data_IF_547113197370
#
_entry.id   IF_547113197370
#
_cell.length_a   1.000
_cell.length_b   1.000
_cell.length_c   1.000
_cell.angle_alpha   90.00
_cell.angle_beta   90.00
_cell.angle_gamma   90.00
#
_symmetry.space_group_name_H-M   'P 1'
#
loop_
_entity.id
_entity.type
_entity.pdbx_description
1 polymer ?
#
# COMPACT_ATOMS: atom_id res chain seq x y z
N UNK A 1 7.66 17.62 3.96
CA UNK A 1 7.04 16.49 2.68
C UNK A 1 7.28 16.72 1.34
N UNK A 2 7.32 17.93 0.76
CA UNK A 2 7.32 18.55 -0.52
C UNK A 2 7.76 17.35 -1.87
N UNK A 3 9.63 16.93 -1.50
CA UNK A 3 10.16 16.79 -2.26
C UNK A 3 10.03 14.95 -2.42
N UNK A 4 9.34 14.35 -1.57
CA UNK A 4 8.40 13.49 -1.77
C UNK A 4 7.72 13.13 -3.09
N UNK A 5 6.49 14.07 -3.39
CA UNK A 5 5.81 14.28 -3.99
C UNK A 5 6.87 14.49 -5.25
N UNK A 6 7.43 14.99 -5.50
CA UNK A 6 8.40 15.83 -6.81
C UNK A 6 8.90 14.71 -7.40
N UNK A 7 9.56 13.14 -6.61
CA UNK A 7 10.73 12.47 -6.68
C UNK A 7 9.33 11.53 -7.49
N UNK A 8 8.25 10.61 -6.97
CA UNK A 8 7.32 10.06 -7.03
C UNK A 8 6.55 10.12 -8.58
N UNK A 9 6.24 11.95 -8.48
CA UNK A 9 5.91 12.08 -10.23
C UNK A 9 7.18 11.94 -11.13
N UNK A 10 8.36 13.01 -11.18
CA UNK A 10 9.30 12.24 -11.61
C UNK A 10 9.49 10.86 -12.67
N UNK A 11 9.49 10.13 -11.39
CA UNK A 11 9.89 8.44 -11.45
C UNK A 11 8.92 8.44 -12.95
N UNK A 12 7.55 8.59 -12.49
CA UNK A 12 6.46 7.97 -13.40
C UNK A 12 6.71 8.69 -14.40
N UNK A 13 6.69 9.80 -14.64
CA UNK A 13 7.20 10.23 -15.91
C UNK A 13 8.16 9.61 -16.72
N UNK A 14 9.45 9.81 -16.18
CA UNK A 14 10.74 9.13 -16.72
C UNK A 14 10.34 7.61 -17.20
N UNK A 15 9.53 6.91 -16.97
CA UNK A 15 8.56 5.79 -16.90
C UNK A 15 8.31 5.70 -18.08
N UNK A 16 7.40 6.48 -18.06
CA UNK A 16 6.66 6.63 -19.72
C UNK A 16 7.39 7.53 -20.92
N UNK A 17 8.35 8.10 -20.38
CA UNK A 17 9.34 8.46 -21.74
C UNK A 17 10.55 7.88 -22.29
N UNK A 18 10.54 6.51 -21.53
CA UNK A 18 11.81 6.10 -22.22
C UNK A 18 11.58 4.96 -22.92
N UNK A 19 10.27 4.26 -22.82
CA UNK A 19 9.40 3.48 -23.76
C UNK A 19 9.59 3.74 -25.45
N UNK A 20 10.26 4.80 -25.85
CA UNK A 20 10.34 5.15 -27.56
C UNK A 20 11.72 5.62 -28.15
N UNK A 21 12.74 4.88 -28.15
CA UNK A 21 13.47 4.31 -29.22
C UNK A 21 13.93 2.95 -29.29
N UNK A 22 13.46 2.92 -31.08
CA UNK A 22 14.15 2.19 -31.83
C UNK A 22 13.67 2.79 -33.45
N UNK A 23 13.82 3.40 -34.61
CA UNK A 23 15.06 2.71 -35.01
C UNK A 23 14.44 2.56 -36.06
N UNK A 24 14.82 2.61 -37.43
CA UNK A 24 14.30 2.06 -38.64
C UNK A 24 15.46 1.10 -39.39
N UNK A 25 15.44 0.17 -39.77
CA UNK A 25 15.80 0.15 -40.97
C UNK A 25 14.60 -0.95 -41.90
N UNK A 26 14.82 -0.89 -43.44
CA UNK A 26 14.73 -2.48 -43.73
C UNK A 26 13.24 -3.22 -44.27
N UNK A 27 12.50 -3.14 -45.20
CA UNK A 27 11.39 -4.05 -45.89
C UNK A 27 11.63 -5.74 -46.00
N UNK A 28 12.03 -6.60 -44.92
CA UNK A 28 11.94 -7.73 -45.78
C UNK A 28 10.76 -8.13 -46.23
N UNK A 29 10.91 -7.83 -47.79
CA UNK A 29 9.86 -8.69 -48.78
C UNK A 29 9.76 -10.15 -49.29
N UNK A 30 8.75 -11.37 -48.58
CA UNK A 30 9.08 -12.36 -49.17
C UNK A 30 7.46 -12.96 -49.29
N UNK A 31 7.15 -12.52 -50.78
CA UNK A 31 6.22 -13.74 -51.11
C UNK A 31 6.71 -14.46 -51.84
N UNK A 32 6.43 -15.45 -52.22
CA UNK A 32 7.09 -16.71 -53.19
C UNK A 32 6.08 -17.99 -53.06
N UNK A 33 5.15 -17.73 -53.94
CA UNK A 33 4.00 -19.68 -54.16
C UNK A 33 5.46 -19.88 -54.92
N UNK A 34 5.66 -21.08 -54.13
CA UNK A 34 6.88 -22.44 -54.62
C UNK A 34 7.51 -23.37 -53.56
N UNK A 35 6.69 -23.90 -53.85
CA UNK A 35 6.74 -25.39 -53.48
C UNK A 35 6.99 -25.90 -51.88
N UNK A 36 6.53 -27.46 -51.77
CA UNK A 36 6.97 -28.40 -50.29
C UNK A 36 6.30 -27.68 -48.93
N UNK A 37 4.68 -27.18 -49.00
CA UNK A 37 3.99 -27.14 -47.75
C UNK A 37 3.09 -28.16 -48.02
N UNK A 38 2.51 -28.79 -46.64
CA UNK A 38 2.03 -30.24 -46.71
C UNK A 38 0.66 -29.48 -47.46
N UNK A 39 -0.38 -30.36 -47.97
CA UNK A 39 -1.50 -30.07 -48.02
C UNK A 39 -2.48 -29.53 -47.09
N UNK A 40 -3.30 -29.01 -46.77
CA UNK A 40 -4.34 -28.87 -45.86
C UNK A 40 -5.36 -30.21 -45.96
N UNK A 41 -5.43 -30.83 -47.16
CA UNK A 41 -6.52 -32.12 -47.10
C UNK A 41 -5.69 -33.35 -46.28
N UNK A 42 -4.45 -33.03 -45.78
CA UNK A 42 -3.86 -33.95 -45.40
C UNK A 42 -3.81 -33.78 -43.81
N UNK A 43 -3.57 -32.69 -43.50
CA UNK A 43 -3.65 -32.55 -41.71
C UNK A 43 -4.86 -32.20 -41.34
N UNK A 44 -6.07 -31.91 -42.26
CA UNK A 44 -7.37 -31.51 -41.56
C UNK A 44 -8.40 -31.71 -43.25
N UNK A 45 -8.64 -33.28 -43.07
CA UNK A 45 -9.48 -33.35 -44.47
C UNK A 45 -10.74 -32.72 -44.77
N UNK A 46 -11.80 -32.28 -43.09
CA UNK A 46 -13.20 -31.92 -43.41
C UNK A 46 -13.05 -30.48 -43.84
N UNK A 47 -11.95 -29.44 -43.47
CA UNK A 47 -11.69 -28.00 -43.54
C UNK A 47 -10.82 -28.03 -45.18
N UNK A 48 -10.42 -28.46 -45.78
CA UNK A 48 -9.89 -28.68 -47.04
C UNK A 48 -10.86 -28.55 -48.21
N UNK A 49 -11.98 -28.49 -47.85
CA UNK A 49 -13.06 -28.51 -48.81
C UNK A 49 -13.40 -26.60 -48.67
N UNK A 50 -12.78 -25.51 -47.86
CA UNK A 50 -13.30 -24.52 -47.52
C UNK A 50 -11.65 -23.59 -48.10
N UNK A 51 -12.48 -22.76 -49.03
CA UNK A 51 -11.26 -22.01 -49.56
C UNK A 51 -11.05 -20.62 -48.37
N UNK A 52 -11.44 -20.67 -47.10
CA UNK A 52 -11.07 -19.51 -46.45
C UNK A 52 -10.04 -20.34 -45.48
N UNK A 53 -10.52 -21.39 -45.34
CA UNK A 53 -10.09 -22.45 -44.15
C UNK A 53 -8.49 -22.65 -45.25
N UNK A 54 -8.34 -22.70 -46.29
CA UNK A 54 -7.11 -23.04 -47.25
C UNK A 54 -6.45 -21.52 -46.78
N UNK A 55 -6.70 -20.73 -47.34
CA UNK A 55 -5.90 -19.50 -46.98
C UNK A 55 -5.55 -18.65 -46.22
N UNK A 56 -6.35 -19.60 -44.97
CA UNK A 56 -5.83 -19.11 -43.28
C UNK A 56 -4.33 -20.48 -42.71
N UNK A 57 -4.90 -21.37 -43.55
CA UNK A 57 -3.59 -22.73 -43.23
C UNK A 57 -2.65 -22.21 -44.21
N UNK A 58 -2.62 -21.76 -45.49
CA UNK A 58 -1.44 -21.09 -46.74
C UNK A 58 -0.55 -20.18 -45.33
N UNK A 59 -1.50 -19.02 -44.83
CA UNK A 59 -1.08 -17.81 -44.31
C UNK A 59 0.16 -18.55 -43.14
N UNK A 60 -0.81 -19.70 -42.50
CA UNK A 60 -0.16 -20.06 -41.20
C UNK A 60 1.68 -20.93 -41.25
N UNK A 61 1.36 -21.38 -42.69
CA UNK A 61 2.35 -22.13 -43.24
C UNK A 61 3.36 -20.57 -43.28
N UNK A 62 2.77 -19.92 -43.84
CA UNK A 62 3.83 -18.41 -43.85
C UNK A 62 4.57 -17.77 -42.84
N UNK A 63 3.64 -18.50 -42.13
CA UNK A 63 3.87 -17.93 -40.27
C UNK A 63 5.28 -18.75 -39.71
N UNK A 64 5.00 -19.77 -40.12
CA UNK A 64 5.47 -21.08 -39.78
C UNK A 64 7.21 -20.68 -39.97
N UNK A 65 7.35 -20.73 -41.59
CA UNK A 65 8.44 -20.84 -42.22
C UNK A 65 9.29 -19.13 -41.99
N UNK A 66 8.66 -18.22 -41.52
CA UNK A 66 9.23 -17.10 -40.97
C UNK A 66 9.64 -17.53 -39.32
N UNK A 67 9.57 -18.62 -38.60
CA UNK A 67 10.07 -18.83 -37.47
C UNK A 67 11.21 -20.32 -37.73
N UNK A 68 10.76 -21.13 -38.39
CA UNK A 68 11.93 -21.77 -39.34
C UNK A 68 13.06 -21.60 -40.08
N UNK A 69 14.23 -20.84 -39.30
CA UNK A 69 15.04 -20.34 -39.93
C UNK A 69 15.97 -21.15 -40.76
N UNK A 70 16.08 -22.62 -40.46
CA UNK A 70 16.96 -23.65 -40.92
C UNK A 70 16.19 -24.88 -41.89
N UNK A 71 15.10 -24.65 -42.30
CA UNK A 71 14.07 -24.82 -43.06
C UNK A 71 13.78 -26.75 -42.97
N UNK A 72 14.09 -27.52 -41.51
CA UNK A 72 13.81 -28.71 -41.09
C UNK A 72 12.40 -28.97 -41.07
N UNK A 73 11.67 -28.11 -40.80
CA UNK A 73 10.04 -27.99 -40.92
C UNK A 73 9.68 -28.34 -39.49
N UNK A 74 10.15 -28.39 -38.73
CA UNK A 74 9.70 -27.95 -37.39
C UNK A 74 10.63 -26.22 -36.70
N UNK A 75 10.06 -25.92 -35.65
CA UNK A 75 10.36 -24.33 -34.86
C UNK A 75 10.81 -25.37 -33.60
N UNK A 76 12.30 -25.12 -33.46
CA UNK A 76 12.68 -25.37 -32.38
C UNK A 76 13.07 -23.96 -31.19
N UNK A 77 13.25 -24.38 -29.64
CA UNK A 77 13.34 -22.94 -28.62
C UNK A 77 14.18 -22.08 -29.14
N UNK A 78 15.17 -22.17 -29.77
CA UNK A 78 16.28 -21.04 -29.91
C UNK A 78 16.10 -20.04 -31.11
N UNK A 79 14.99 -20.99 -32.31
CA UNK A 79 14.42 -20.34 -33.30
C UNK A 79 13.34 -19.22 -32.85
N UNK A 80 12.22 -20.19 -31.93
CA UNK A 80 11.22 -18.87 -31.56
C UNK A 80 11.53 -17.84 -30.42
N UNK A 81 12.83 -18.09 -29.84
CA UNK A 81 13.38 -17.22 -29.52
C UNK A 81 14.01 -15.63 -29.55
N UNK A 82 14.64 -16.11 -31.25
CA UNK A 82 15.37 -15.26 -31.95
C UNK A 82 14.31 -14.43 -32.46
N UNK A 83 13.18 -15.06 -33.14
CA UNK A 83 11.88 -13.94 -33.78
C UNK A 83 10.92 -13.49 -32.76
N UNK A 84 10.83 -14.32 -31.26
CA UNK A 84 10.30 -13.15 -30.12
C UNK A 84 11.07 -12.02 -30.22
N UNK A 85 12.38 -12.11 -30.07
CA UNK A 85 13.43 -10.98 -30.05
C UNK A 85 13.28 -9.78 -31.01
N UNK A 86 13.41 -10.35 -32.05
CA UNK A 86 13.65 -9.42 -33.39
C UNK A 86 12.48 -8.97 -34.53
N UNK A 87 11.59 -10.18 -34.62
CA UNK A 87 10.41 -9.78 -35.52
C UNK A 87 9.53 -9.39 -34.58
N UNK A 88 9.13 -9.84 -33.38
CA UNK A 88 8.35 -9.19 -32.62
C UNK A 88 8.22 -8.25 -31.51
N UNK A 89 9.69 -8.25 -31.18
CA UNK A 89 10.35 -7.16 -30.19
C UNK A 89 9.83 -7.48 -28.91
N UNK A 90 9.33 -8.82 -28.58
CA UNK A 90 9.05 -9.02 -27.27
C UNK A 90 10.01 -10.21 -26.55
N UNK A 91 10.57 -9.27 -25.54
CA UNK A 91 11.50 -10.23 -24.57
C UNK A 91 10.95 -10.88 -23.49
N UNK A 92 9.37 -12.29 -23.67
CA UNK A 92 9.13 -12.69 -23.07
C UNK A 92 8.97 -14.54 -22.32
N UNK A 93 9.81 -14.76 -21.78
CA UNK A 93 9.64 -16.42 -21.19
C UNK A 93 8.66 -16.57 -21.02
N UNK A 94 7.31 -16.09 -20.81
CA UNK A 94 6.24 -16.55 -20.54
C UNK A 94 5.68 -17.12 -21.91
N UNK A 95 5.73 -16.46 -22.59
CA UNK A 95 5.72 -16.17 -24.65
C UNK A 95 5.88 -17.41 -24.87
N UNK A 96 7.50 -17.80 -24.76
CA UNK A 96 8.11 -19.04 -25.23
C UNK A 96 7.68 -19.86 -24.41
N UNK A 97 7.49 -19.95 -23.56
CA UNK A 97 7.05 -21.18 -22.29
C UNK A 97 5.45 -21.82 -23.27
N UNK A 98 4.40 -20.61 -23.45
CA UNK A 98 3.23 -20.94 -24.07
C UNK A 98 2.93 -21.87 -25.89
N UNK A 99 4.46 -21.12 -26.54
CA UNK A 99 4.33 -21.81 -27.62
C UNK A 99 4.69 -23.45 -27.78
N UNK A 100 5.94 -23.26 -26.95
CA UNK A 100 6.45 -25.01 -26.68
C UNK A 100 5.84 -25.73 -25.68
N UNK A 101 5.03 -25.44 -24.64
CA UNK A 101 4.09 -26.07 -23.22
C UNK A 101 5.53 -26.96 -22.51
N UNK A 102 5.41 -28.06 -23.54
CA UNK A 102 6.29 -29.40 -23.05
C UNK A 102 7.03 -29.94 -24.24
N UNK A 103 6.52 -29.28 -25.78
CA UNK A 103 7.23 -29.98 -26.91
C UNK A 103 8.54 -29.12 -27.51
N UNK A 104 9.85 -29.73 -27.66
CA UNK A 104 10.99 -29.17 -28.19
C UNK A 104 10.90 -28.58 -29.09
N UNK A 105 10.27 -28.68 -30.25
CA UNK A 105 9.99 -28.65 -31.72
C UNK A 105 8.86 -28.89 -31.76
N UNK A 106 8.53 -28.10 -32.58
CA UNK A 106 6.65 -27.27 -32.85
C UNK A 106 6.65 -27.30 -34.44
N UNK A 107 6.13 -28.75 -34.62
CA UNK A 107 5.63 -29.00 -36.63
C UNK A 107 4.46 -28.19 -36.63
N UNK A 108 4.35 -27.67 -38.44
CA UNK A 108 3.55 -26.68 -38.80
C UNK A 108 1.77 -27.61 -38.70
N UNK A 109 1.95 -28.66 -38.49
CA UNK A 109 0.69 -29.65 -37.95
C UNK A 109 0.16 -29.12 -35.92
N UNK A 110 1.53 -29.25 -35.67
CA UNK A 110 0.88 -28.82 -34.32
C UNK A 110 0.68 -27.42 -34.17
N UNK A 111 1.69 -26.06 -34.87
CA UNK A 111 0.74 -24.86 -34.82
C UNK A 111 -0.44 -24.63 -35.79
N UNK A 112 -0.89 -25.53 -36.41
CA UNK A 112 -2.02 -25.75 -36.85
C UNK A 112 -2.95 -26.08 -35.83
N UNK A 113 -3.18 -27.36 -34.68
CA UNK A 113 -3.80 -28.08 -33.88
C UNK A 113 -3.98 -26.87 -32.86
N UNK A 114 -2.94 -26.73 -32.32
CA UNK A 114 -3.07 -25.27 -31.17
C UNK A 114 -3.47 -23.85 -32.06
N UNK A 115 -3.73 -23.53 -33.02
CA UNK A 115 -3.88 -22.40 -33.47
C UNK A 115 -5.68 -23.02 -33.46
N UNK A 116 -6.43 -23.99 -34.10
CA UNK A 116 -7.63 -24.30 -34.14
C UNK A 116 -8.28 -24.56 -32.76
N UNK A 117 -7.29 -25.38 -32.02
CA UNK A 117 -7.89 -25.20 -30.27
C UNK A 117 -8.24 -23.94 -29.57
N UNK A 118 -7.49 -23.02 -30.33
CA UNK A 118 -7.18 -22.02 -29.29
C UNK A 118 -9.05 -20.98 -29.38
N UNK A 119 -9.43 -20.14 -28.44
CA UNK A 119 -10.40 -19.37 -28.32
C UNK A 119 -10.37 -18.48 -29.63
N UNK A 120 -9.16 -18.34 -29.93
CA UNK A 120 -9.51 -17.21 -30.99
C UNK A 120 -9.89 -17.64 -32.29
N UNK A 121 -9.55 -19.15 -32.48
CA UNK A 121 -10.83 -19.81 -33.79
C UNK A 121 -11.86 -19.23 -33.91
N UNK A 122 -12.44 -19.40 -32.65
CA UNK A 122 -14.13 -19.27 -32.83
C UNK A 122 -14.63 -18.25 -32.13
N UNK A 123 -13.78 -16.76 -32.31
CA UNK A 123 -13.94 -15.76 -31.93
C UNK A 123 -14.92 -15.17 -33.45
N UNK A 124 -15.78 -14.29 -33.10
CA UNK A 124 -17.16 -13.82 -33.72
C UNK A 124 -16.50 -12.40 -34.56
N UNK A 125 -17.03 -12.06 -35.35
CA UNK A 125 -16.62 -10.77 -35.90
C UNK A 125 -16.99 -9.53 -35.35
N UNK A 126 -17.35 -9.35 -34.05
CA UNK A 126 -17.45 -8.64 -32.93
C UNK A 126 -16.23 -8.32 -32.12
N UNK A 127 -15.81 -9.53 -32.07
CA UNK A 127 -14.58 -9.91 -30.60
C UNK A 127 -13.44 -9.27 -31.41
N UNK A 128 -13.56 -10.02 -32.77
CA UNK A 128 -12.41 -9.30 -33.30
C UNK A 128 -12.21 -7.77 -34.00
N UNK A 129 -13.19 -7.27 -33.60
CA UNK A 129 -13.48 -5.56 -34.29
C UNK A 129 -12.98 -5.35 -32.97
N UNK A 130 -13.62 -5.04 -31.91
CA UNK A 130 -13.48 -5.20 -29.99
C UNK A 130 -11.81 -5.56 -30.12
N UNK A 131 -11.19 -6.19 -30.38
CA UNK A 131 -9.59 -6.71 -30.10
C UNK A 131 -9.65 -5.89 -31.26
N UNK A 132 -9.24 -5.54 -32.10
CA UNK A 132 -8.49 -4.44 -33.24
C UNK A 132 -8.64 -2.99 -32.50
N UNK A 133 -10.11 -2.41 -31.73
CA UNK A 133 -10.00 -1.18 -31.23
C UNK A 133 -9.47 -1.17 -29.72
N UNK A 134 -9.03 -2.12 -28.95
CA UNK A 134 -8.72 -2.04 -27.84
C UNK A 134 -7.07 -2.30 -27.57
N UNK A 135 -6.46 -3.56 -28.83
CA UNK A 135 -4.76 -4.12 -28.60
C UNK A 135 -4.17 -3.53 -29.86
N UNK A 136 -4.69 -3.13 -30.60
CA UNK A 136 -4.31 -2.86 -32.56
C UNK A 136 -4.08 -1.01 -32.22
N UNK A 137 -5.29 -0.37 -31.69
CA UNK A 137 -5.45 1.00 -31.37
C UNK A 137 -5.37 1.38 -32.61
N UNK A 138 -5.96 1.14 -33.76
CA UNK A 138 -6.07 1.80 -35.00
C UNK A 138 -7.21 2.54 -35.49
N UNK A 139 -8.50 2.99 -34.49
CA UNK A 139 -10.06 3.38 -34.82
C UNK A 139 -9.85 4.04 -36.24
N UNK A 140 -8.90 4.64 -36.87
CA UNK A 140 -9.00 5.10 -38.76
C UNK A 140 -9.38 4.23 -39.34
N UNK A 141 -8.99 3.25 -39.31
CA UNK A 141 -9.35 2.04 -39.92
C UNK A 141 -10.62 1.34 -39.82
N UNK A 142 -11.56 1.59 -38.58
CA UNK A 142 -12.49 0.60 -38.05
C UNK A 142 -13.29 1.04 -38.93
N UNK A 143 -13.88 1.75 -39.83
CA UNK A 143 -14.91 1.46 -41.02
C UNK A 143 -14.64 0.39 -42.41
N UNK A 144 -13.39 0.79 -42.50
CA UNK A 144 -12.45 -0.59 -43.38
C UNK A 144 -12.57 -1.79 -43.32
N UNK A 145 -12.13 -2.04 -41.65
CA UNK A 145 -12.54 -3.40 -40.70
C UNK A 145 -13.42 -4.33 -40.68
N UNK A 146 -14.57 -3.47 -40.65
CA UNK A 146 -16.23 -4.06 -40.14
C UNK A 146 -16.65 -4.02 -41.56
N UNK A 147 -16.37 -3.66 -43.10
CA UNK A 147 -16.67 -4.11 -43.58
C UNK A 147 -16.21 -5.46 -44.57
N UNK A 148 -15.23 -5.71 -44.31
CA UNK A 148 -14.40 -6.56 -44.67
C UNK A 148 -15.04 -7.85 -43.49
N UNK A 149 -16.04 -7.77 -42.64
CA UNK A 149 -16.22 -9.02 -42.32
C UNK A 149 -15.46 -10.21 -41.30
N UNK A 150 -14.00 -9.59 -40.69
CA UNK A 150 -12.98 -11.11 -40.54
C UNK A 150 -13.59 -11.67 -38.97
N UNK A 151 -13.74 -12.69 -39.39
CA UNK A 151 -14.05 -13.69 -38.01
C UNK A 151 -12.67 -14.11 -37.61
N UNK A 152 -12.97 -14.64 -36.23
CA UNK A 152 -11.05 -15.29 -36.02
C UNK A 152 -10.38 -16.23 -37.14
N UNK A 153 -11.27 -17.32 -37.50
CA UNK A 153 -10.24 -17.99 -38.94
C UNK A 153 -9.98 -17.03 -39.88
N UNK A 154 -10.16 -15.94 -40.20
CA UNK A 154 -9.18 -15.44 -40.83
C UNK A 154 -8.24 -14.41 -40.44
N UNK A 155 -7.86 -14.52 -39.43
CA UNK A 155 -7.14 -13.81 -38.32
C UNK A 155 -4.85 -14.39 -38.99
N UNK A 156 -4.86 -15.41 -39.46
CA UNK A 156 -3.81 -15.64 -39.78
C UNK A 156 -3.57 -14.94 -41.10
N UNK A 157 -4.57 -14.58 -41.59
CA UNK A 157 -4.32 -14.14 -43.36
C UNK A 157 -4.00 -12.82 -42.74
N UNK A 158 -4.53 -12.17 -41.88
CA UNK A 158 -3.66 -11.04 -41.21
C UNK A 158 -2.11 -10.92 -40.57
N UNK A 159 -1.98 -12.01 -39.98
CA UNK A 159 -0.73 -12.19 -39.88
C UNK A 159 0.43 -12.55 -40.73
N UNK A 160 0.14 -13.17 -42.12
CA UNK A 160 1.04 -13.40 -42.99
C UNK A 160 1.15 -12.28 -43.97
N UNK A 161 0.19 -11.46 -43.56
CA UNK A 161 0.08 -9.76 -44.47
C UNK A 161 -0.59 -10.23 -45.96
N UNK A 162 -1.24 -10.59 -46.03
CA UNK A 162 -2.03 -11.41 -47.54
C UNK A 162 -2.27 -10.60 -48.30
N UNK A 163 -1.25 -10.12 -49.30
CA UNK A 163 -1.91 -8.70 -50.29
C UNK A 163 -3.17 -8.71 -50.56
N UNK A 164 -4.55 -9.38 -50.84
CA UNK A 164 -5.42 -8.91 -51.50
C UNK A 164 -6.53 -8.07 -50.07
N UNK A 165 -5.69 -8.65 -48.73
CA UNK A 165 -6.66 -8.21 -47.58
C UNK A 165 -5.99 -6.49 -47.43
N UNK A 166 -4.85 -6.63 -47.65
CA UNK A 166 -3.91 -4.93 -46.94
C UNK A 166 -4.52 -3.87 -48.66
N UNK A 167 -4.40 -4.63 -49.35
CA UNK A 167 -5.32 -3.53 -50.74
C UNK A 167 -6.71 -3.50 -50.16
N UNK A 168 -7.76 -4.12 -49.37
CA UNK A 168 -8.92 -4.20 -49.12
C UNK A 168 -9.18 -3.55 -47.97
N UNK A 169 -8.27 -2.98 -47.08
CA UNK A 169 -8.01 -2.62 -45.66
C UNK A 169 -7.65 -1.00 -45.91
N UNK A 170 -7.22 -0.45 -47.27
CA UNK A 170 -6.34 0.26 -47.55
C UNK A 170 -6.02 1.47 -46.67
N UNK A 171 -5.32 0.31 -46.14
CA UNK A 171 -3.95 0.78 -44.96
C UNK A 171 -2.54 1.16 -45.69
N UNK A 172 -2.32 2.41 -46.45
CA UNK A 172 -1.69 3.15 -47.06
C UNK A 172 0.27 3.23 -46.26
N UNK A 173 -0.57 3.06 -44.82
CA UNK A 173 0.58 3.52 -44.07
C UNK A 173 1.45 1.95 -43.88
N UNK A 174 2.88 1.51 -43.92
CA UNK A 174 3.35 0.28 -43.87
C UNK A 174 3.43 0.01 -42.45
N UNK A 175 3.80 1.25 -41.58
CA UNK A 175 3.72 0.88 -40.18
C UNK A 175 2.53 0.60 -39.60
N UNK A 176 1.60 1.24 -39.75
CA UNK A 176 0.01 0.71 -39.44
C UNK A 176 0.23 -0.73 -39.65
N UNK A 177 0.46 -1.08 -40.85
CA UNK A 177 0.03 -2.59 -41.37
C UNK A 177 0.61 -3.66 -40.80
N UNK A 178 2.16 -2.77 -40.35
CA UNK A 178 3.01 -3.82 -39.45
C UNK A 178 2.52 -3.75 -38.17
N UNK A 179 2.14 -2.62 -37.71
CA UNK A 179 1.47 -3.37 -36.04
C UNK A 179 0.11 -3.61 -36.05
N UNK A 180 -0.35 -3.79 -36.95
CA UNK A 180 -1.68 -5.08 -37.31
C UNK A 180 -1.02 -6.24 -37.77
N UNK A 181 0.23 -6.41 -38.20
CA UNK A 181 0.82 -7.69 -38.52
C UNK A 181 1.10 -8.45 -37.16
N UNK A 182 1.69 -7.71 -36.67
CA UNK A 182 2.41 -8.12 -35.54
C UNK A 182 1.66 -8.67 -34.12
N UNK A 183 0.35 -7.67 -34.29
CA UNK A 183 -0.68 -7.65 -33.45
C UNK A 183 -1.38 -9.53 -33.62
N UNK A 184 -1.43 -9.28 -34.94
CA UNK A 184 -2.30 -10.58 -35.61
C UNK A 184 -1.18 -11.95 -35.25
N UNK A 185 -0.37 -11.81 -35.67
CA UNK A 185 0.50 -12.54 -35.29
C UNK A 185 0.79 -13.30 -33.89
N UNK A 186 1.06 -11.64 -32.72
CA UNK A 186 1.04 -12.07 -31.43
C UNK A 186 -0.39 -13.25 -30.92
N UNK A 187 -1.37 -12.92 -31.57
CA UNK A 187 -2.42 -13.80 -30.78
C UNK A 187 -2.85 -14.72 -32.01
N UNK A 188 -2.45 -15.13 -33.33
CA UNK A 188 -2.41 -16.45 -33.43
C UNK A 188 -1.50 -17.51 -33.12
N UNK A 189 -0.37 -16.84 -32.31
CA UNK A 189 0.77 -18.19 -31.51
C UNK A 189 0.47 -18.25 -30.22
N UNK A 190 -0.15 -16.88 -29.56
CA UNK A 190 -0.19 -17.03 -28.32
C UNK A 190 -1.27 -16.91 -27.57
N UNK A 191 -2.94 -16.74 -28.72
CA UNK A 191 -4.10 -16.73 -28.23
C UNK A 191 -4.50 -15.30 -27.96
N UNK A 192 -5.66 -15.37 -27.27
CA UNK A 192 -6.20 -14.15 -27.09
C UNK A 192 -4.92 -13.31 -25.49
N UNK A 193 -5.09 -11.81 -25.70
CA UNK A 193 -4.40 -11.30 -24.60
C UNK A 193 -5.42 -11.09 -23.56
N UNK A 194 -4.58 -11.82 -22.34
CA UNK A 194 -4.96 -12.22 -20.98
C UNK A 194 -5.86 -10.74 -20.78
N UNK A 195 -7.30 -11.24 -20.64
CA UNK A 195 -8.26 -9.97 -20.24
C UNK A 195 -7.36 -9.46 -18.93
N UNK A 196 -7.68 -7.76 -19.30
CA UNK A 196 -6.89 -6.88 -18.10
C UNK A 196 -8.40 -7.23 -17.26
N UNK A 197 -7.73 -8.02 -15.75
CA UNK A 197 -9.18 -8.18 -14.79
C UNK A 197 -9.98 -6.72 -14.13
N UNK A 198 -11.06 -6.15 -14.59
CA UNK A 198 -11.28 -5.35 -14.12
C UNK A 198 -11.26 -5.39 -12.24
N UNK A 199 -10.63 -6.24 -11.94
CA UNK A 199 -10.46 -6.14 -10.18
C UNK A 199 -8.78 -6.00 -10.33
N UNK A 200 -7.98 -5.73 -10.74
CA UNK A 200 -7.02 -5.45 -11.04
C UNK A 200 -6.57 -3.73 -11.10
N UNK A 201 -7.80 -3.64 -12.16
CA UNK A 201 -8.01 -2.10 -12.19
C UNK A 201 -8.77 -1.14 -10.90
N UNK A 202 -9.80 -2.07 -10.15
CA UNK A 202 -10.52 -1.96 -9.24
C UNK A 202 -9.49 -1.61 -7.92
N UNK A 203 -8.60 -2.75 -8.08
CA UNK A 203 -7.36 -2.49 -6.62
C UNK A 203 -6.94 -1.52 -7.07
N UNK A 204 -6.37 -0.73 -7.97
CA UNK A 204 -5.62 -0.02 -8.05
C UNK A 204 -6.22 1.97 -8.03
N UNK A 205 -7.56 1.21 -8.06
CA UNK A 205 -8.06 2.67 -7.85
C UNK A 205 -8.38 3.07 -5.80
N UNK A 206 -9.08 1.25 -5.70
CA UNK A 206 -9.42 1.49 -4.27
C UNK A 206 -7.71 1.80 -3.04
N UNK A 207 -6.72 1.61 -3.72
CA UNK A 207 -5.51 1.51 -2.89
C UNK A 207 -5.02 3.16 -3.46
N UNK A 208 -5.58 4.12 -4.55
CA UNK A 208 -5.45 4.97 -4.26
C UNK A 208 -6.12 5.68 -3.33
N UNK A 209 -7.48 5.45 -3.54
CA UNK A 209 -8.49 6.30 -2.43
C UNK A 209 -8.01 6.06 -1.06
N UNK A 210 -7.59 4.77 -0.66
CA UNK A 210 -7.09 4.73 0.51
C UNK A 210 -5.89 5.49 1.10
N UNK A 211 -5.27 6.05 -0.07
CA UNK A 211 -3.80 6.39 0.20
C UNK A 211 -4.40 8.23 0.18
N UNK A 212 -5.51 8.71 -0.73
CA UNK A 212 -5.93 9.94 -0.54
C UNK A 212 -6.78 10.44 0.80
N UNK A 213 -7.80 9.00 1.38
CA UNK A 213 -8.40 9.12 2.84
C UNK A 213 -7.13 9.40 3.35
N UNK A 214 -6.05 8.17 3.89
CA UNK A 214 -5.10 8.52 5.04
C UNK A 214 -4.63 9.57 5.21
N UNK A 215 -3.99 10.37 4.08
CA UNK A 215 -3.83 12.05 3.95
C UNK A 215 -4.55 12.67 4.42
N UNK A 216 -5.91 12.79 4.22
CA UNK A 216 -6.73 13.63 4.62
C UNK A 216 -7.21 13.42 6.32
N UNK A 217 -7.25 12.57 6.43
CA UNK A 217 -7.35 11.93 8.33
C UNK A 217 -5.61 12.66 8.85
N UNK A 218 -4.99 11.81 8.50
CA UNK A 218 -3.25 12.51 8.76
C UNK A 218 -3.63 13.89 8.87
N UNK A 219 -3.77 14.85 7.86
CA UNK A 219 -4.02 16.32 7.70
C UNK A 219 -4.86 16.76 8.85
N UNK A 220 -6.05 15.75 9.35
CA UNK A 220 -7.42 16.50 10.01
C UNK A 220 -6.96 16.62 12.21
N UNK A 221 -6.15 14.95 11.68
CA UNK A 221 -5.61 14.31 13.11
C UNK A 221 -4.36 15.58 13.17
N UNK A 222 -3.47 15.78 13.08
CA UNK A 222 -2.49 16.71 12.69
C UNK A 222 -2.87 18.32 13.05
N UNK A 223 -3.97 18.88 12.46
CA UNK A 223 -4.34 20.08 12.72
C UNK A 223 -5.25 19.95 14.02
N UNK A 224 -5.94 18.99 14.76
CA UNK A 224 -6.67 19.30 16.41
C UNK A 224 -5.75 18.78 16.77
N UNK A 225 -4.85 17.60 16.71
CA UNK A 225 -3.66 17.54 17.71
C UNK A 225 -2.87 18.57 18.34
N UNK A 226 -2.82 19.85 17.78
CA UNK A 226 -2.32 20.88 17.94
C UNK A 226 -3.26 22.02 19.49
N UNK A 227 -4.40 22.10 19.28
CA UNK A 227 -5.30 22.48 20.44
C UNK A 227 -5.31 21.25 21.75
N UNK A 228 -4.98 19.97 21.38
CA UNK A 228 -4.85 19.07 22.51
C UNK A 228 -3.59 19.07 23.28
N UNK A 229 -2.55 19.36 22.76
CA UNK A 229 -1.22 19.38 23.29
C UNK A 229 -0.90 20.80 23.77
N UNK A 230 -2.06 21.79 23.67
CA UNK A 230 -1.30 22.84 24.14
C UNK A 230 -2.60 22.70 25.81
N UNK A 231 -3.25 22.00 26.01
CA UNK A 231 -4.04 21.63 27.40
C UNK A 231 -3.10 20.81 27.82
N UNK A 232 -2.58 19.76 27.15
CA UNK A 232 -1.64 18.40 28.11
C UNK A 232 -0.56 19.08 28.59
N UNK A 233 0.11 20.62 27.64
CA UNK A 233 1.26 21.22 28.27
C UNK A 233 0.83 21.83 29.89
N UNK A 234 -0.32 22.35 29.69
CA UNK A 234 -1.23 23.63 30.80
C UNK A 234 -1.30 22.28 31.65
N UNK A 235 -1.88 21.62 31.81
CA UNK A 235 -2.11 20.16 32.47
C UNK A 235 -0.72 19.91 33.50
N UNK A 236 0.36 19.75 32.76
CA UNK A 236 1.66 19.17 33.51
C UNK A 236 1.92 20.94 34.21
N UNK A 237 2.17 21.79 34.05
CA UNK A 237 2.36 23.12 34.38
C UNK A 237 1.81 23.30 35.45
N UNK A 238 0.57 22.56 35.61
CA UNK A 238 -0.11 23.22 36.86
C UNK A 238 -0.12 21.99 37.81
N UNK A 239 0.23 20.95 37.22
CA UNK A 239 0.66 19.87 38.20
C UNK A 239 2.20 19.89 39.09
N UNK A 240 2.85 20.59 37.85
CA UNK A 240 4.14 20.73 38.78
C UNK A 240 3.70 21.84 39.57
N UNK A 241 3.23 23.00 39.27
CA UNK A 241 3.00 23.75 41.01
C UNK A 241 2.10 23.59 42.00
N UNK A 242 0.99 22.51 41.85
CA UNK A 242 0.58 21.71 42.93
C UNK A 242 1.94 20.68 43.84
N UNK A 243 3.10 20.30 42.99
CA UNK A 243 3.88 19.45 44.17
C UNK A 243 4.64 20.57 44.39
N UNK A 244 5.21 21.63 44.29
CA UNK A 244 5.94 23.02 44.72
C UNK A 244 5.07 23.13 45.80
N UNK A 245 3.78 23.34 46.12
CA UNK A 245 2.61 23.99 47.01
C UNK A 245 2.72 22.52 48.06
N UNK A 246 2.54 21.56 47.81
CA UNK A 246 2.35 20.44 48.53
C UNK A 246 4.13 20.42 49.63
N UNK A 247 4.53 20.38 48.70
CA UNK A 247 6.68 20.56 49.33
C UNK A 247 6.64 21.61 50.44
N UNK A 248 6.44 22.81 49.92
CA UNK A 248 5.86 24.18 50.99
C UNK A 248 5.23 24.33 52.31
N UNK A 249 4.01 23.16 52.24
CA UNK A 249 2.86 22.86 53.06
C UNK A 249 3.80 22.11 53.73
N UNK A 250 3.97 21.21 53.89
CA UNK A 250 4.96 19.85 54.28
C UNK A 250 5.87 20.89 55.29
N UNK A 251 6.51 21.68 54.33
CA UNK A 251 8.04 22.26 55.43
C UNK A 251 7.42 23.22 56.23
N UNK A 252 6.35 23.97 56.14
CA UNK A 252 5.58 24.59 56.89
C UNK A 252 5.31 23.85 58.53
N UNK A 253 4.54 22.42 57.90
CA UNK A 253 3.86 21.71 59.13
C UNK A 253 5.35 21.30 59.77
N UNK A 254 6.49 21.35 59.46
CA UNK A 254 7.29 20.67 60.33
C UNK A 254 8.04 21.56 61.01
N UNK A 255 8.10 23.15 60.43
CA UNK A 255 8.11 24.13 61.28
C UNK A 255 7.46 24.19 62.55
N UNK A 256 5.84 24.54 62.02
CA UNK A 256 5.12 24.25 63.60
C UNK A 256 5.34 23.08 64.12
N UNK A 257 5.70 22.07 63.95
CA UNK A 257 5.29 20.45 64.60
C UNK A 257 6.71 21.24 65.55
N UNK A 258 8.38 21.48 65.26
CA UNK A 258 9.29 21.94 65.94
C UNK A 258 9.32 22.96 66.75
N UNK A 259 8.32 24.51 66.46
CA UNK A 259 7.50 25.59 67.26
C UNK A 259 6.73 24.65 69.40
N UNK A 260 6.25 23.79 68.29
CA UNK A 260 5.32 22.91 69.16
C UNK A 260 6.01 22.58 70.38
N UNK A 261 7.12 22.01 69.95
CA UNK A 261 8.48 20.67 71.06
C UNK A 261 8.90 21.81 71.68
N UNK A 262 9.51 22.80 70.95
CA UNK A 262 10.75 23.97 72.25
C UNK A 262 9.30 24.85 72.84
N UNK A 263 8.09 25.74 72.87
CA UNK A 263 6.88 25.67 73.67
C UNK A 263 7.00 24.59 74.69
N UNK A 264 6.46 23.42 74.45
CA UNK A 264 6.34 22.28 75.21
C UNK A 264 7.38 22.07 76.16
N UNK A 265 8.50 21.83 75.88
CA UNK A 265 9.78 21.87 76.53
C UNK A 265 10.15 22.92 77.56
N UNK A 266 10.14 24.60 77.11
CA UNK A 266 10.03 25.64 77.76
C UNK A 266 8.55 25.52 79.46
N UNK A 267 7.87 25.36 78.86
CA UNK A 267 6.63 25.03 79.89
C UNK A 267 6.20 23.96 80.98
N UNK A 268 7.62 22.76 80.58
CA UNK A 268 7.44 21.89 81.62
C UNK A 268 8.78 22.29 82.67
N UNK A 269 9.79 23.15 82.28
CA UNK A 269 11.01 23.79 82.76
C UNK A 269 10.27 24.88 83.51
N UNK A 270 9.62 25.53 83.38
CA UNK A 270 8.79 27.00 83.73
C UNK A 270 8.14 26.16 84.82
N UNK A 271 7.09 25.07 85.37
CA UNK A 271 6.33 24.06 85.80
C UNK A 271 7.26 23.67 86.93
N UNK A 272 8.64 22.93 86.09
CA UNK A 272 9.58 22.55 87.90
C UNK A 272 10.04 23.79 88.36
N UNK A 273 10.31 25.30 87.73
CA UNK A 273 10.87 26.01 88.55
C UNK A 273 9.60 26.55 89.93
N UNK A 274 8.32 26.71 89.15
CA UNK A 274 6.87 27.26 90.20
C UNK A 274 7.04 26.37 91.23
N UNK A 275 6.84 24.71 90.98
CA UNK A 275 6.91 24.31 91.92
C UNK A 275 8.07 24.31 93.25
N UNK A 276 9.09 23.94 92.58
CA UNK A 276 10.39 24.14 93.48
C UNK A 276 10.38 25.63 94.54
N UNK A 277 9.54 27.01 94.16
CA UNK A 277 9.18 27.83 94.28
C UNK A 277 8.52 27.79 95.33
N UNK A 278 7.36 27.34 95.34
CA UNK A 278 5.88 27.02 95.93
C UNK A 278 6.58 25.89 97.31
N UNK A 279 7.45 25.02 97.10
CA UNK A 279 8.06 24.02 98.04
C UNK A 279 8.73 24.79 99.24
N UNK A 280 10.02 25.89 98.54
CA UNK A 280 10.76 26.49 99.40
C UNK A 280 9.79 27.85 100.39
N UNK A 281 8.86 28.67 99.55
CA UNK A 281 7.97 29.23 100.34
C UNK A 281 7.27 28.69 101.62
N UNK A 282 6.61 27.22 101.15
CA UNK A 282 6.11 26.43 101.95
C UNK A 282 7.17 26.06 103.54
N UNK A 283 8.04 25.86 103.13
CA UNK A 283 8.88 25.32 104.02
C UNK A 283 9.66 26.31 104.71
N UNK A 284 9.66 27.70 104.49
CA UNK A 284 9.76 29.01 105.37
C UNK A 284 8.46 29.52 106.19
N UNK A 285 7.02 29.52 105.47
CA UNK A 285 5.95 28.96 106.33
C UNK A 285 5.77 28.50 107.41
N UNK A 286 6.13 27.14 106.91
CA UNK A 286 5.85 26.05 108.24
C UNK A 286 7.26 26.76 109.53
N UNK A 287 8.83 26.57 108.79
CA UNK A 287 9.23 27.35 110.07
C UNK A 287 8.99 28.21 110.61
N UNK A 288 8.65 29.02 109.84
CA UNK A 288 7.68 30.70 110.70
C UNK A 288 6.77 30.04 111.99
N UNK A 289 5.55 28.83 111.48
CA UNK A 289 4.97 28.41 112.38
C UNK A 289 5.23 27.79 113.38
N UNK A 290 6.13 26.81 113.35
CA UNK A 290 7.06 26.97 114.88
C UNK A 290 7.51 27.45 115.83
N UNK A 291 8.50 28.75 115.11
CA UNK A 291 8.81 29.84 115.36
C UNK A 291 7.38 30.71 116.19
N UNK A 292 5.91 30.41 115.63
CA UNK A 292 5.15 30.91 116.34
C UNK A 292 4.10 30.03 117.11
N UNK A 293 4.49 28.88 117.57
CA UNK A 293 3.86 27.89 118.43
C UNK A 293 4.33 28.14 119.58
N UNK A 294 5.09 28.95 120.25
CA UNK A 294 5.73 28.89 121.72
C UNK A 294 4.48 30.16 122.30
N UNK A 295 3.41 29.56 122.69
CA UNK A 295 2.71 30.86 123.30
C UNK A 295 1.15 30.80 123.13
N UNK A 296 0.40 30.50 123.91
CA UNK A 296 -0.98 30.62 123.93
C UNK A 296 -1.33 31.49 125.13
N UNK A 297 -2.19 31.30 125.33
CA UNK A 297 -3.61 30.99 125.04
C UNK A 297 -4.94 31.86 124.44
N UNK A 298 -5.82 32.03 124.43
CA UNK A 298 -7.33 31.54 124.89
C UNK A 298 -8.35 31.96 123.62
N UNK A 299 -9.77 30.86 123.77
CA UNK A 299 -11.07 31.02 123.23
C UNK A 299 -10.87 31.05 121.87
N UNK A 300 -11.79 29.90 121.28
CA UNK A 300 -13.22 29.70 121.71
C UNK A 300 -14.08 30.95 120.66
N UNK A 301 -14.71 30.58 119.59
CA UNK A 301 -15.11 28.89 119.21
C UNK A 301 -16.05 29.37 117.92
N UNK A 302 -15.86 27.65 117.17
CA UNK A 302 -16.71 27.35 116.33
C UNK A 302 -17.38 27.46 114.90
N UNK A 303 -16.67 27.07 113.79
CA UNK A 303 -17.46 26.70 112.83
C UNK A 303 -18.36 25.64 113.05
N UNK A 304 -19.09 25.04 111.60
CA UNK A 304 -18.75 25.20 110.46
C UNK A 304 -19.81 25.79 109.51
N UNK A 305 -20.08 25.44 108.12
CA UNK A 305 -19.23 24.92 106.71
C UNK A 305 -19.38 25.38 105.83
N UNK A 306 -18.86 24.81 104.71
CA UNK A 306 -19.27 24.74 103.30
C UNK A 306 -19.42 25.60 102.60
N UNK A 307 -18.99 26.63 101.38
CA UNK A 307 -19.42 25.78 100.10
C UNK A 307 -18.70 26.66 99.37
N UNK A 308 -18.19 26.10 98.61
CA UNK A 308 -17.82 26.99 96.87
C UNK A 308 -17.15 26.39 95.73
N UNK A 309 -18.41 26.90 94.61
CA UNK A 309 -18.18 26.00 93.08
C UNK A 309 -18.60 26.88 92.73
N UNK A 310 -17.01 27.24 91.77
CA UNK A 310 -16.94 27.25 90.39
C UNK A 310 -18.32 28.25 89.57
N UNK A 311 -17.98 28.97 89.05
CA UNK A 311 -17.90 29.38 87.48
C UNK A 311 -17.07 30.05 86.84
N UNK A 312 -16.49 30.16 85.59
CA UNK A 312 -15.32 30.26 85.04
C UNK A 312 -16.16 30.73 83.95
N UNK A 313 -15.20 32.29 83.64
CA UNK A 313 -15.05 32.55 82.03
C UNK A 313 -14.09 32.45 81.22
#
# INVERSE_FOLDING_TARGET
>A
MECVCVWLVCVFVLRVCVGARSSADGPRHLVTDGDAAPDLCEVDPPLCRDAASRLSFASLCSVHRLMDEDEDGSVDASETHEFLRDDLSLDSKDKHRKFHRADALISLQDLWSSWKSSEVYNWTQQQVFDWFLVSVELPQYSESFRKLQLDGKALPRLAARSPPLTSSLKVSDRTHAQKLQLKALDIVLFGPPPARPLLKDLLLVLSLLLALVGVSVSFLLNRKSREDLGRVLSDLEALQSAEEELTQLQDRLQEAQQQQRSVHQEKLQVQQRLQGEVLSARQEAQRLRELRGGGGPEGGAGGPSTSWTRYYL
#
